data_IF_445514440454
#
_entry.id   IF_445514440454
#
_cell.length_a   1.000
_cell.length_b   1.000
_cell.length_c   1.000
_cell.angle_alpha   90.00
_cell.angle_beta   90.00
_cell.angle_gamma   90.00
#
_symmetry.space_group_name_H-M   'P 1'
#
loop_
_entity.id
_entity.type
_entity.pdbx_description
1 polymer ?
#
# COMPACT_ATOMS: atom_id res chain seq x y z
N UNK A 1 10.26 -13.90 -5.08
CA UNK A 1 8.53 -13.92 -6.02
C UNK A 1 8.25 -15.13 -6.17
N UNK A 2 7.34 -15.47 -5.62
CA UNK A 2 6.08 -16.76 -6.14
C UNK A 2 5.87 -16.96 -7.69
N UNK A 3 5.49 -17.92 -8.40
CA UNK A 3 4.62 -17.91 -9.83
C UNK A 3 3.14 -17.51 -9.43
N UNK A 4 2.66 -17.09 -10.36
CA UNK A 4 1.35 -16.97 -10.57
C UNK A 4 0.50 -18.25 -10.13
N UNK A 5 0.98 -19.53 -10.13
CA UNK A 5 0.49 -20.87 -9.75
C UNK A 5 0.80 -20.93 -8.70
N UNK A 6 1.95 -20.89 -7.88
CA UNK A 6 1.98 -20.94 -6.85
C UNK A 6 0.68 -20.08 -5.31
N UNK A 7 0.75 -18.41 -6.24
CA UNK A 7 0.05 -18.10 -5.83
C UNK A 7 -1.56 -18.44 -6.04
N UNK A 8 -1.79 -19.01 -6.72
CA UNK A 8 -3.31 -19.40 -7.20
C UNK A 8 -3.74 -20.83 -6.70
N UNK A 9 -2.69 -21.80 -5.89
CA UNK A 9 -3.15 -22.63 -4.95
C UNK A 9 -2.73 -22.04 -3.85
N UNK A 10 -2.02 -20.80 -2.87
CA UNK A 10 -2.08 -20.68 -1.37
C UNK A 10 -3.73 -20.03 -1.34
N UNK A 11 -3.99 -19.25 -2.83
CA UNK A 11 -5.28 -18.47 -2.84
C UNK A 11 -6.75 -19.58 -2.70
N UNK A 12 -6.35 -20.68 -3.25
CA UNK A 12 -7.26 -21.83 -3.50
C UNK A 12 -7.77 -22.64 -2.07
N UNK A 13 -6.51 -22.71 -1.65
CA UNK A 13 -6.00 -23.29 0.03
C UNK A 13 -6.96 -22.52 0.53
N UNK A 14 -6.68 -20.92 1.07
CA UNK A 14 -7.74 -20.20 1.64
C UNK A 14 -9.22 -20.16 1.47
N UNK A 15 -9.40 -20.07 0.36
CA UNK A 15 -10.68 -20.01 0.63
C UNK A 15 -11.40 -21.12 0.62
N UNK A 16 -11.00 -22.46 -0.11
CA UNK A 16 -11.30 -23.83 1.50
C UNK A 16 -11.21 -23.72 2.36
N UNK A 17 -10.18 -23.29 3.07
CA UNK A 17 -10.26 -23.38 4.62
C UNK A 17 -11.58 -22.25 5.37
N UNK A 18 -11.87 -21.31 4.22
CA UNK A 18 -13.32 -20.70 4.59
C UNK A 18 -14.45 -21.06 4.88
N UNK A 19 -14.60 -21.99 3.89
CA UNK A 19 -15.77 -22.99 3.81
C UNK A 19 -15.94 -23.88 2.71
N UNK A 20 -16.38 -25.07 2.92
CA UNK A 20 -16.42 -26.20 1.79
C UNK A 20 -16.60 -26.11 0.33
N UNK A 21 -18.02 -25.31 0.29
CA UNK A 21 -18.73 -24.39 -0.66
C UNK A 21 -18.55 -23.25 -1.14
N UNK A 22 -16.87 -23.20 -1.44
CA UNK A 22 -16.22 -21.74 -2.02
C UNK A 22 -15.59 -22.06 -2.64
N UNK A 23 -15.39 -21.13 -4.16
CA UNK A 23 -14.55 -21.89 -5.11
C UNK A 23 -14.00 -20.36 -5.49
N UNK A 24 -12.42 -20.22 -5.53
CA UNK A 24 -11.68 -19.21 -6.11
C UNK A 24 -12.26 -18.90 -7.42
N UNK A 25 -12.29 -17.88 -7.91
CA UNK A 25 -12.43 -17.59 -9.93
C UNK A 25 -10.72 -17.90 -10.15
N UNK A 26 -10.62 -18.35 -11.36
CA UNK A 26 -9.06 -19.25 -12.01
C UNK A 26 -8.54 -17.52 -12.69
N UNK A 27 -8.89 -16.49 -12.78
CA UNK A 27 -8.19 -15.68 -13.32
C UNK A 27 -8.10 -14.48 -11.84
N UNK A 28 -7.24 -13.69 -11.55
CA UNK A 28 -7.17 -12.57 -10.91
C UNK A 28 -7.74 -11.52 -11.17
N UNK A 29 -8.49 -10.43 -10.43
CA UNK A 29 -9.01 -9.60 -10.70
C UNK A 29 -7.92 -8.30 -11.37
N UNK A 30 -6.82 -8.50 -10.40
CA UNK A 30 -6.23 -7.68 -11.11
C UNK A 30 -4.57 -8.02 -10.49
N UNK A 31 -3.15 -7.47 -11.03
CA UNK A 31 -2.30 -8.47 -10.80
C UNK A 31 -0.82 -6.71 -11.18
N UNK A 32 0.33 -7.14 -9.99
CA UNK A 32 1.90 -6.30 -10.64
C UNK A 32 2.46 -6.68 -9.62
N UNK A 33 3.81 -6.16 -9.46
CA UNK A 33 4.65 -6.60 -8.70
C UNK A 33 4.13 -6.59 -7.30
N UNK A 34 3.07 -6.17 -6.61
CA UNK A 34 3.18 -6.75 -5.25
C UNK A 34 2.13 -8.13 -5.33
N UNK A 35 1.42 -8.31 -6.09
CA UNK A 35 1.48 -10.13 -6.52
C UNK A 35 -0.18 -9.77 -7.53
N UNK A 36 -1.09 -10.92 -6.67
CA UNK A 36 -2.27 -11.05 -7.47
C UNK A 36 -3.12 -11.32 -6.80
N UNK A 37 -4.09 -10.00 -7.08
CA UNK A 37 -5.52 -10.10 -5.91
C UNK A 37 -6.70 -11.05 -6.65
N UNK A 38 -7.32 -11.93 -6.00
CA UNK A 38 -8.41 -13.43 -6.32
C UNK A 38 -9.64 -12.79 -5.96
N UNK A 39 -10.86 -13.22 -6.54
CA UNK A 39 -11.93 -13.03 -6.27
C UNK A 39 -12.64 -14.79 -6.06
N UNK A 40 -13.77 -15.16 -4.97
CA UNK A 40 -13.91 -16.33 -4.84
C UNK A 40 -15.75 -16.23 -4.94
N UNK A 41 -15.73 -17.07 -4.70
CA UNK A 41 -17.68 -17.06 -4.94
C UNK A 41 -18.38 -18.50 -4.71
N UNK A 42 -19.38 -18.74 -4.07
CA UNK A 42 -19.97 -19.99 -4.03
C UNK A 42 -19.90 -20.85 -5.05
N UNK A 43 -19.84 -22.54 -4.63
CA UNK A 43 -19.95 -22.92 -6.01
C UNK A 43 -20.93 -23.17 -6.56
N UNK A 44 -22.05 -23.18 -5.88
CA UNK A 44 -23.52 -22.93 -6.75
C UNK A 44 -23.66 -22.37 -7.08
N UNK A 45 -23.79 -20.50 -6.85
CA UNK A 45 -23.82 -19.49 -7.82
C UNK A 45 -22.74 -19.83 -9.19
N UNK A 46 -21.43 -20.10 -9.13
CA UNK A 46 -20.51 -20.38 -10.19
C UNK A 46 -21.17 -21.61 -11.09
N UNK A 47 -21.81 -22.61 -10.61
CA UNK A 47 -22.40 -23.86 -11.45
C UNK A 47 -23.93 -22.91 -11.92
N UNK A 48 -24.50 -22.36 -11.57
CA UNK A 48 -25.99 -22.14 -11.92
C UNK A 48 -26.33 -20.74 -12.19
N UNK A 49 -25.02 -19.83 -11.88
CA UNK A 49 -25.22 -18.29 -11.94
C UNK A 49 -26.81 -17.87 -11.37
N UNK A 50 -26.98 -18.67 -10.21
CA UNK A 50 -28.68 -17.55 -9.92
C UNK A 50 -28.10 -17.36 -8.52
N UNK A 51 -28.48 -15.77 -8.70
CA UNK A 51 -28.24 -14.79 -7.73
C UNK A 51 -28.74 -14.77 -6.21
N UNK A 52 -29.57 -15.84 -6.26
CA UNK A 52 -29.76 -16.21 -4.50
C UNK A 52 -28.92 -16.91 -3.88
N UNK A 53 -28.52 -17.43 -4.86
CA UNK A 53 -27.19 -18.49 -4.20
C UNK A 53 -26.06 -17.61 -4.16
N UNK A 54 -25.36 -16.53 -4.01
CA UNK A 54 -24.62 -15.49 -4.73
C UNK A 54 -23.96 -14.91 -3.30
N UNK A 55 -22.87 -15.15 -3.03
CA UNK A 55 -22.44 -14.54 -1.72
C UNK A 55 -22.54 -13.34 -1.79
N UNK A 56 -22.99 -12.76 -0.53
CA UNK A 56 -22.87 -11.00 -0.43
C UNK A 56 -21.59 -10.90 0.71
N UNK A 57 -20.77 -9.76 0.09
CA UNK A 57 -19.67 -9.20 1.02
C UNK A 57 -18.52 -9.81 0.78
N UNK A 58 -18.45 -11.29 -0.11
CA UNK A 58 -16.97 -11.51 0.32
C UNK A 58 -16.31 -10.61 -0.26
N UNK A 59 -15.26 -10.36 0.61
CA UNK A 59 -13.60 -9.41 0.42
C UNK A 59 -12.63 -10.53 -0.79
N UNK A 60 -12.18 -9.68 -1.59
CA UNK A 60 -10.99 -10.25 -2.43
C UNK A 60 -10.03 -10.55 -1.29
N UNK A 61 -9.34 -11.23 -1.76
CA UNK A 61 -7.71 -11.79 -1.27
C UNK A 61 -6.69 -11.43 -1.88
N UNK A 62 -5.75 -11.10 -1.16
CA UNK A 62 -4.51 -10.27 -1.40
C UNK A 62 -3.10 -11.43 -1.85
N UNK A 63 -2.53 -11.99 -2.57
CA UNK A 63 -1.55 -12.57 -2.47
C UNK A 63 -0.09 -12.16 -2.92
N UNK A 64 0.99 -11.90 -1.79
CA UNK A 64 2.02 -11.21 -1.93
C UNK A 64 2.98 -12.07 -2.93
N UNK A 65 3.55 -10.95 -3.77
CA UNK A 65 4.58 -11.98 -4.68
C UNK A 65 5.62 -12.47 -4.38
N UNK A 66 6.08 -11.71 -3.09
CA UNK A 66 7.42 -12.03 -2.55
C UNK A 66 7.03 -13.40 -1.66
N UNK A 67 6.35 -13.22 -0.91
CA UNK A 67 6.30 -14.42 -0.02
C UNK A 67 5.20 -15.55 0.16
N UNK A 68 4.28 -14.73 -0.77
CA UNK A 68 2.82 -15.71 -0.98
C UNK A 68 2.33 -15.55 0.52
N UNK A 69 2.04 -14.16 0.83
CA UNK A 69 1.92 -13.79 2.21
C UNK A 69 0.09 -13.94 1.61
N UNK A 70 -0.76 -13.89 2.80
CA UNK A 70 -2.06 -13.49 2.09
C UNK A 70 -2.67 -12.65 3.03
N UNK A 71 -3.64 -11.71 2.46
CA UNK A 71 -4.44 -10.51 2.71
C UNK A 71 -5.79 -10.39 2.94
N UNK A 72 -6.40 -10.62 3.24
CA UNK A 72 -7.96 -10.42 3.24
C UNK A 72 -8.42 -8.97 3.06
N UNK A 73 -8.84 -8.71 1.81
CA UNK A 73 -8.97 -6.98 1.53
C UNK A 73 -10.13 -6.67 2.17
N UNK A 74 -11.26 -5.18 2.12
CA UNK A 74 -12.05 -5.07 2.50
C UNK A 74 -12.87 -4.71 1.54
N UNK A 75 -14.30 -4.44 1.57
CA UNK A 75 -15.18 -4.34 0.54
C UNK A 75 -15.84 -2.87 0.68
N UNK A 76 -15.40 -1.96 1.65
CA UNK A 76 -15.55 -1.06 1.87
C UNK A 76 -15.00 0.23 0.46
N UNK A 77 -13.89 -0.13 0.06
CA UNK A 77 -13.42 0.27 -1.00
C UNK A 77 -13.02 -0.43 -2.77
N UNK A 78 -12.52 0.36 -3.32
CA UNK A 78 -12.13 -0.27 -4.72
C UNK A 78 -10.98 -1.53 -4.42
N UNK A 79 -10.57 -2.24 -4.71
CA UNK A 79 -9.59 -3.02 -4.64
C UNK A 79 -8.42 -1.75 -5.10
N UNK A 80 -8.29 -1.48 -5.64
CA UNK A 80 -6.95 -0.20 -6.20
C UNK A 80 -6.31 0.32 -5.15
N UNK A 81 -7.42 0.66 -4.10
CA UNK A 81 -7.18 1.40 -2.92
C UNK A 81 -6.02 0.60 -1.80
N UNK A 82 -6.69 -0.43 -1.43
CA UNK A 82 -6.45 -1.91 -0.78
C UNK A 82 -4.79 -1.76 -1.19
N UNK A 83 -4.64 -2.08 -2.34
CA UNK A 83 -3.03 -2.11 -3.40
C UNK A 83 -2.05 -1.32 -2.85
N UNK A 84 -2.89 0.04 -3.50
CA UNK A 84 -1.99 1.21 -2.81
C UNK A 84 -1.46 1.53 -1.37
N UNK A 85 -2.41 1.47 -0.65
CA UNK A 85 -2.27 1.29 0.44
C UNK A 85 -0.90 -0.10 1.28
N UNK A 86 -0.97 -0.82 0.62
CA UNK A 86 -0.45 -2.18 1.14
C UNK A 86 1.22 -2.12 0.12
N UNK A 87 1.13 -1.45 -1.14
CA UNK A 87 2.45 -1.17 -1.20
C UNK A 87 3.32 0.12 -0.90
N UNK A 88 2.39 0.69 -0.18
CA UNK A 88 3.13 1.85 0.51
C UNK A 88 3.57 1.58 2.31
N UNK A 89 2.89 0.36 2.90
CA UNK A 89 2.97 -0.07 3.98
C UNK A 89 3.29 -1.32 4.56
N UNK A 90 3.30 -2.05 3.28
CA UNK A 90 2.96 -3.40 4.03
C UNK A 90 2.04 -4.38 4.40
N UNK A 91 0.61 -3.52 4.58
CA UNK A 91 -0.73 -4.14 5.10
C UNK A 91 -1.82 -2.74 4.29
N UNK A 92 -2.59 -3.57 3.87
CA UNK A 92 -3.96 -3.27 3.16
C UNK A 92 -4.75 -2.44 3.73
N UNK A 93 -4.84 -2.79 5.19
CA UNK A 93 -5.40 -2.34 5.59
C UNK A 93 -4.82 -1.30 6.69
N UNK A 94 -3.69 -1.04 6.69
CA UNK A 94 -3.02 0.44 7.46
C UNK A 94 -3.19 1.70 6.75
N UNK A 95 -3.63 2.37 7.89
CA UNK A 95 -4.26 4.07 8.32
C UNK A 95 -2.92 5.18 7.72
N UNK A 96 -2.98 5.55 6.52
CA UNK A 96 -1.93 6.65 6.66
C UNK A 96 -2.09 7.63 7.84
N UNK A 97 -0.75 8.31 7.99
CA UNK A 97 -0.61 8.83 8.96
C UNK A 97 -0.17 10.38 8.63
N UNK A 98 0.21 11.40 9.26
CA UNK A 98 0.32 12.50 9.14
C UNK A 98 1.86 12.54 9.42
N UNK A 99 2.90 11.76 9.00
CA UNK A 99 4.18 11.67 9.61
C UNK A 99 4.79 11.60 8.52
N UNK A 100 6.10 12.24 7.88
CA UNK A 100 6.91 11.75 6.45
C UNK A 100 8.39 11.92 7.57
N UNK A 101 8.85 10.53 7.29
CA UNK A 101 10.61 9.60 7.98
C UNK A 101 11.52 10.24 6.31
N UNK A 102 12.20 11.21 6.62
CA UNK A 102 13.34 11.13 5.63
C UNK A 102 14.54 10.47 5.62
N UNK A 103 14.71 9.31 5.15
CA UNK A 103 15.68 7.83 5.50
C UNK A 103 16.91 8.07 4.79
N UNK A 104 17.22 8.99 3.87
CA UNK A 104 18.47 8.94 3.04
C UNK A 104 18.26 9.70 1.73
N UNK A 105 18.88 10.14 1.27
CA UNK A 105 18.94 11.04 -0.54
C UNK A 105 20.02 10.42 -1.36
N UNK A 106 20.00 10.40 -2.24
CA UNK A 106 20.87 9.94 -3.63
C UNK A 106 21.29 11.29 -4.05
N UNK A 107 22.84 10.63 -4.57
CA UNK A 107 23.92 11.81 -5.30
C UNK A 107 23.26 12.70 -6.62
N UNK A 108 22.92 14.10 -6.11
CA UNK A 108 22.36 15.60 -6.99
C UNK A 108 21.30 15.60 -6.16
N UNK A 109 20.66 14.94 -5.37
CA UNK A 109 19.28 15.73 -4.35
C UNK A 109 19.36 17.37 -3.91
N UNK A 110 18.10 17.54 -4.58
CA UNK A 110 18.22 19.55 -4.17
C UNK A 110 17.46 19.63 -2.78
N UNK A 111 18.29 20.28 -2.28
CA UNK A 111 18.39 20.30 -0.43
C UNK A 111 17.90 21.55 -1.01
N UNK A 112 17.81 22.29 -1.83
CA UNK A 112 16.69 23.98 -1.67
C UNK A 112 15.84 23.80 -2.20
N UNK A 113 15.36 22.69 -2.85
CA UNK A 113 14.00 22.61 -3.20
C UNK A 113 13.27 21.92 -2.25
N UNK A 114 13.79 20.97 -1.65
CA UNK A 114 13.36 19.78 -0.51
C UNK A 114 13.16 20.86 0.83
N UNK A 115 13.97 21.91 1.21
CA UNK A 115 13.53 22.66 2.33
C UNK A 115 12.57 23.62 2.00
N UNK A 116 12.29 24.12 0.60
CA UNK A 116 11.19 24.84 0.08
C UNK A 116 9.34 23.79 0.48
N UNK A 117 9.86 22.74 -0.18
CA UNK A 117 8.87 21.59 -0.44
C UNK A 117 8.46 21.31 1.01
N UNK A 118 8.85 20.89 2.15
CA UNK A 118 8.97 21.00 3.74
C UNK A 118 8.00 21.81 4.09
N UNK A 119 8.40 23.55 3.78
CA UNK A 119 8.35 24.40 4.84
C UNK A 119 6.62 24.75 3.78
N UNK A 120 6.54 24.48 2.88
CA UNK A 120 4.95 24.76 2.03
C UNK A 120 3.87 23.65 2.23
N UNK A 121 4.50 22.44 2.58
CA UNK A 121 3.21 21.55 2.56
C UNK A 121 3.76 21.06 3.84
N UNK A 122 4.52 21.97 5.34
CA UNK A 122 4.06 21.93 6.60
C UNK A 122 4.34 23.23 7.47
N UNK A 123 3.49 23.29 8.67
CA UNK A 123 3.62 24.65 9.10
C UNK A 123 5.04 24.54 10.12
N UNK A 124 5.79 24.15 9.07
CA UNK A 124 7.55 24.50 10.15
C UNK A 124 7.92 25.90 9.52
N UNK A 125 8.52 26.25 10.12
CA UNK A 125 9.47 27.77 10.00
C UNK A 125 10.75 27.08 8.96
N UNK A 126 11.22 27.79 8.15
CA UNK A 126 12.61 27.78 7.19
C UNK A 126 13.55 27.08 7.77
N UNK A 127 13.92 27.51 9.12
CA UNK A 127 15.01 27.19 10.06
C UNK A 127 14.98 25.47 10.46
N UNK A 128 13.91 25.31 11.04
CA UNK A 128 12.93 24.02 11.10
C UNK A 128 13.29 22.57 9.49
N UNK A 129 12.42 23.52 8.83
CA UNK A 129 12.60 22.46 7.66
C UNK A 129 13.85 22.42 6.96
N UNK A 130 14.85 23.39 7.07
CA UNK A 130 16.14 23.55 6.72
C UNK A 130 17.17 22.24 7.41
N UNK A 131 16.66 22.83 8.94
CA UNK A 131 17.24 21.54 9.59
C UNK A 131 16.85 19.88 9.77
N UNK A 132 15.67 19.36 9.12
CA UNK A 132 14.83 18.36 8.62
C UNK A 132 16.14 18.22 7.47
N UNK A 133 16.28 18.61 6.76
CA UNK A 133 17.14 18.73 5.53
C UNK A 133 18.36 17.88 5.75
N UNK A 134 18.91 19.41 6.11
CA UNK A 134 20.38 18.88 6.96
C UNK A 134 21.02 17.84 7.73
N UNK A 135 19.83 17.02 9.02
CA UNK A 135 19.73 15.93 9.34
C UNK A 135 19.58 15.05 8.70
N UNK A 136 19.00 14.96 7.79
CA UNK A 136 18.80 13.84 6.62
C UNK A 136 20.15 13.38 6.12
N UNK A 137 21.01 14.96 5.29
CA UNK A 137 22.26 14.70 4.67
C UNK A 137 23.42 14.22 5.75
N UNK A 138 23.33 14.29 7.30
CA UNK A 138 24.12 13.57 8.08
C UNK A 138 23.63 12.48 8.35
N UNK A 139 22.92 11.47 7.81
CA UNK A 139 22.25 10.35 8.10
C UNK A 139 21.19 10.09 9.20
N UNK A 140 20.71 11.14 9.61
CA UNK A 140 19.69 10.83 11.00
C UNK A 140 18.75 10.75 9.96
N UNK A 141 17.47 10.31 10.64
CA UNK A 141 16.50 10.24 10.12
C UNK A 141 15.33 11.28 10.85
N UNK A 142 14.92 12.19 10.55
CA UNK A 142 14.34 12.98 10.81
C UNK A 142 12.84 12.64 10.66
N UNK A 143 11.64 13.05 11.22
CA UNK A 143 10.31 13.10 10.75
C UNK A 143 9.56 14.08 11.12
N UNK A 144 8.80 14.58 10.26
CA UNK A 144 8.55 15.93 9.47
C UNK A 144 6.83 15.72 9.80
N UNK A 145 6.14 16.49 10.85
CA UNK A 145 4.54 16.33 10.75
C UNK A 145 3.72 17.14 9.68
N UNK A 146 3.40 16.46 9.12
CA UNK A 146 2.17 17.49 8.31
C UNK A 146 1.10 17.37 9.08
N UNK A 147 -0.03 18.65 8.16
CA UNK A 147 -1.06 18.85 9.12
C UNK A 147 -2.69 17.71 8.83
N UNK A 148 -2.37 16.90 8.06
CA UNK A 148 -3.01 15.76 7.57
C UNK A 148 -2.02 14.61 6.47
N UNK A 149 -2.52 13.44 6.52
CA UNK A 149 -2.07 12.24 5.58
C UNK A 149 -2.25 12.49 4.54
N UNK A 150 -3.19 13.17 3.85
CA UNK A 150 -3.23 13.70 2.25
C UNK A 150 -1.35 14.44 2.15
N UNK A 151 -1.51 15.26 2.94
CA UNK A 151 -0.08 16.48 3.00
C UNK A 151 0.71 15.88 2.88
N UNK A 152 0.98 14.63 4.12
CA UNK A 152 2.19 13.46 4.54
C UNK A 152 2.49 13.01 2.74
N UNK A 153 1.68 12.43 2.06
CA UNK A 153 1.49 11.76 0.81
C UNK A 153 2.01 12.94 0.12
N UNK A 154 1.89 13.88 -0.50
CA UNK A 154 2.35 15.13 -1.31
C UNK A 154 3.79 14.84 -1.11
N UNK A 155 4.31 14.81 0.72
CA UNK A 155 5.46 15.73 0.68
C UNK A 155 6.28 14.30 0.64
N UNK A 156 5.86 13.23 0.92
CA UNK A 156 6.83 12.26 0.71
C UNK A 156 7.12 11.76 -0.75
N UNK A 157 5.60 12.10 -1.70
CA UNK A 157 6.61 11.89 -3.35
C UNK A 157 7.29 13.35 -3.31
N UNK A 158 6.71 14.48 -3.23
CA UNK A 158 7.97 15.98 -3.58
C UNK A 158 9.41 15.62 -3.48
N UNK A 159 9.76 15.33 -2.18
CA UNK A 159 10.90 14.73 -1.47
C UNK A 159 11.60 13.71 -2.61
N UNK A 160 10.96 12.47 -2.96
CA UNK A 160 11.44 11.70 -3.59
C UNK A 160 12.23 12.18 -4.74
N UNK A 161 10.57 12.95 -5.50
CA UNK A 161 10.95 13.63 -6.67
C UNK A 161 12.73 14.58 -7.10
N UNK A 162 12.81 15.22 -5.82
CA UNK A 162 13.96 15.99 -5.70
C UNK A 162 14.89 14.95 -5.12
N UNK A 163 15.46 13.69 -4.81
CA UNK A 163 16.67 13.01 -4.42
C UNK A 163 16.65 12.74 -3.05
N UNK A 164 15.45 12.95 -2.30
CA UNK A 164 15.35 12.28 -0.79
C UNK A 164 14.77 11.05 -0.88
N UNK A 165 15.02 10.12 -0.15
CA UNK A 165 14.22 9.00 0.00
C UNK A 165 13.61 9.24 1.42
N UNK A 166 12.17 9.34 1.12
CA UNK A 166 11.22 10.24 1.92
C UNK A 166 10.32 9.10 1.67
N UNK A 167 9.25 8.97 3.19
CA UNK A 167 8.33 7.81 3.06
C UNK A 167 7.57 8.53 4.17
N UNK A 168 6.07 8.44 3.94
CA UNK A 168 5.18 8.45 5.02
C UNK A 168 4.92 7.20 5.93
N UNK A 169 4.47 7.58 7.37
CA UNK A 169 4.17 6.51 8.25
C UNK A 169 2.72 6.51 8.54
N UNK A 170 2.55 5.29 8.51
CA UNK A 170 1.40 4.87 9.14
C UNK A 170 0.49 5.18 10.25
N UNK A 171 -0.40 5.39 10.86
CA UNK A 171 -0.70 5.88 12.50
C UNK A 171 -1.02 4.35 12.88
#
# INVERSE_FOLDING_TARGET
MITIDAAREIAKRHVQSLGEDLMLFDKPITFGDYGWVFSFQSKVFIETNDIRDALVGNAPILVDSDKGQIFTLGTAYEVSKYINIYQRFGDPHAEPGSFVELSGWSEGANKVMATKIIKELTQLGLKDAKGAVEACLEGQRPIVHCADPESAEILAHELSVVGFDARQLAL
#
